data_IF_618870133892
#
_entry.id   IF_618870133892
#
_cell.length_a   1.000
_cell.length_b   1.000
_cell.length_c   1.000
_cell.angle_alpha   90.00
_cell.angle_beta   90.00
_cell.angle_gamma   90.00
#
_symmetry.space_group_name_H-M   'P 1'
#
loop_
_entity.id
_entity.type
_entity.pdbx_description
1 polymer ?
#
# COMPACT_ATOMS: atom_id res chain seq x y z
N UNK A 1 6.63 -30.79 45.38
CA UNK A 1 7.38 -29.55 44.94
C UNK A 1 6.86 -29.99 43.32
N UNK A 2 5.70 -29.15 42.91
CA UNK A 2 5.12 -29.31 41.70
C UNK A 2 6.60 -29.10 40.53
N UNK A 3 6.66 -29.66 39.92
CA UNK A 3 7.60 -29.61 38.53
C UNK A 3 7.57 -28.31 38.63
N UNK A 4 8.31 -27.15 37.58
CA UNK A 4 8.14 -25.55 37.29
C UNK A 4 7.48 -26.28 35.46
N UNK A 5 6.25 -25.29 35.17
CA UNK A 5 5.84 -25.67 34.10
C UNK A 5 6.80 -25.72 33.24
N UNK A 6 6.33 -26.83 32.22
CA UNK A 6 7.30 -26.96 31.03
C UNK A 6 7.18 -26.08 30.15
N UNK A 7 8.53 -25.18 30.09
CA UNK A 7 8.18 -24.29 28.76
C UNK A 7 8.15 -24.74 27.74
N UNK A 8 6.78 -24.47 27.08
CA UNK A 8 6.33 -24.81 25.62
C UNK A 8 7.70 -24.39 25.40
N UNK A 9 8.41 -25.78 24.45
CA UNK A 9 9.46 -25.62 23.65
C UNK A 9 8.79 -24.66 22.09
N UNK A 10 8.75 -23.40 21.77
CA UNK A 10 8.60 -23.25 20.83
C UNK A 10 9.08 -23.67 19.42
N UNK A 11 8.90 -24.52 18.56
CA UNK A 11 9.73 -24.98 17.58
C UNK A 11 10.76 -24.06 16.94
N UNK A 12 11.95 -23.95 17.29
CA UNK A 12 12.81 -22.93 16.45
C UNK A 12 12.50 -22.41 14.87
N UNK A 13 12.29 -23.00 13.94
CA UNK A 13 11.66 -22.87 12.43
C UNK A 13 10.47 -22.47 12.40
N UNK A 14 10.04 -22.81 13.41
CA UNK A 14 8.88 -21.40 13.31
C UNK A 14 8.42 -20.27 13.35
N UNK A 15 9.84 -20.00 14.36
CA UNK A 15 10.11 -18.95 14.84
C UNK A 15 10.87 -18.02 13.22
N UNK A 16 11.75 -18.67 12.75
CA UNK A 16 12.74 -18.76 11.72
C UNK A 16 11.75 -18.13 10.51
N UNK A 17 10.58 -19.19 9.84
CA UNK A 17 9.87 -18.95 9.00
C UNK A 17 9.05 -17.78 9.48
N UNK A 18 8.60 -17.09 10.25
CA UNK A 18 7.44 -16.36 10.92
C UNK A 18 8.55 -15.12 9.91
N UNK A 19 9.78 -15.00 11.07
CA UNK A 19 10.44 -13.82 10.77
C UNK A 19 10.86 -13.47 9.14
N UNK A 20 11.00 -14.78 8.53
CA UNK A 20 11.50 -14.31 7.22
C UNK A 20 10.42 -14.03 5.95
N UNK A 21 9.20 -14.28 6.57
CA UNK A 21 8.00 -13.86 5.66
C UNK A 21 7.57 -12.77 6.49
N UNK A 22 7.18 -12.25 7.48
CA UNK A 22 7.03 -11.11 8.32
C UNK A 22 7.55 -10.06 8.01
N UNK A 23 8.89 -10.31 8.62
CA UNK A 23 9.28 -8.79 8.82
C UNK A 23 9.68 -7.81 7.80
N UNK A 24 9.58 -8.09 6.57
CA UNK A 24 9.97 -6.77 5.39
C UNK A 24 9.06 -7.18 4.20
N UNK A 25 7.83 -7.51 5.43
CA UNK A 25 6.24 -8.11 4.25
C UNK A 25 6.25 -6.45 3.46
N UNK A 26 5.31 -6.71 1.96
CA UNK A 26 4.96 -4.48 1.75
C UNK A 26 3.65 -4.69 2.42
N UNK A 27 3.10 -5.71 2.70
CA UNK A 27 1.87 -4.88 3.21
C UNK A 27 1.92 -4.50 4.69
N UNK A 28 3.07 -4.49 5.37
CA UNK A 28 3.04 -3.27 6.50
C UNK A 28 3.18 -2.52 6.52
N UNK A 29 3.81 -2.02 5.54
CA UNK A 29 4.03 -0.48 4.58
C UNK A 29 4.51 0.53 6.26
N UNK A 30 5.65 -0.15 6.74
CA UNK A 30 7.03 0.41 7.71
C UNK A 30 6.87 1.63 7.31
N UNK A 31 7.45 2.21 8.74
CA UNK A 31 8.23 3.77 9.20
C UNK A 31 8.89 3.89 9.96
N UNK A 32 9.78 4.56 9.57
CA UNK A 32 10.41 5.08 10.79
C UNK A 32 10.15 5.54 11.52
N UNK A 33 10.35 5.55 13.25
CA UNK A 33 10.27 6.56 14.10
C UNK A 33 11.30 6.30 15.36
N UNK A 34 11.80 7.20 16.18
CA UNK A 34 12.41 7.54 17.64
C UNK A 34 11.48 6.61 18.28
N UNK A 35 12.11 5.48 18.84
CA UNK A 35 11.26 4.91 20.24
C UNK A 35 12.44 5.49 21.20
N UNK A 36 11.26 6.44 22.60
CA UNK A 36 11.87 6.39 23.67
C UNK A 36 12.69 5.39 24.61
N UNK A 37 13.33 5.44 24.85
CA UNK A 37 14.13 4.55 25.88
C UNK A 37 13.35 4.87 27.30
N UNK A 38 13.55 3.91 27.90
CA UNK A 38 13.39 3.96 29.70
C UNK A 38 14.71 4.09 29.88
N UNK A 39 15.61 3.18 29.48
CA UNK A 39 16.61 3.66 30.24
C UNK A 39 18.26 3.83 28.85
N UNK A 40 18.96 4.63 28.87
CA UNK A 40 19.92 5.18 27.78
C UNK A 40 20.26 3.99 27.26
N UNK A 41 20.58 3.76 25.45
CA UNK A 41 21.06 2.59 25.26
C UNK A 41 22.52 1.91 25.72
N UNK A 42 22.49 0.39 26.07
CA UNK A 42 24.01 0.71 26.43
C UNK A 42 25.53 0.47 25.44
N UNK A 43 24.80 1.17 24.73
CA UNK A 43 25.81 0.77 23.61
C UNK A 43 26.39 2.21 22.89
N UNK A 44 25.53 3.06 23.13
CA UNK A 44 26.10 4.60 22.98
C UNK A 44 25.55 5.69 23.59
N UNK A 45 25.00 5.00 24.57
CA UNK A 45 24.25 6.26 25.56
C UNK A 45 23.38 7.31 25.22
N UNK A 46 22.36 6.59 23.76
CA UNK A 46 21.28 7.37 23.58
C UNK A 46 20.06 7.01 24.20
N UNK A 47 18.89 7.79 23.65
CA UNK A 47 17.87 8.12 24.46
C UNK A 47 16.53 7.89 23.90
N UNK A 48 17.21 7.66 22.53
CA UNK A 48 16.12 7.20 21.37
C UNK A 48 16.53 6.19 20.45
N UNK A 49 16.17 5.32 20.01
CA UNK A 49 16.09 3.97 19.30
C UNK A 49 15.39 4.60 17.55
N UNK A 50 16.28 4.44 16.58
CA UNK A 50 15.44 4.05 15.44
C UNK A 50 15.05 3.14 15.22
N UNK A 51 13.95 3.00 14.55
CA UNK A 51 12.88 1.24 15.07
C UNK A 51 11.57 1.62 13.42
N UNK A 52 11.84 0.30 12.75
CA UNK A 52 10.31 0.70 11.99
C UNK A 52 9.09 -0.02 12.98
N UNK A 53 7.86 1.03 12.53
CA UNK A 53 6.85 0.73 13.08
C UNK A 53 5.90 0.94 12.14
N UNK A 54 4.61 -0.22 12.24
CA UNK A 54 3.42 -0.49 11.32
C UNK A 54 2.05 -0.40 12.29
N UNK A 55 0.79 -0.28 11.88
CA UNK A 55 -0.14 -0.34 12.54
C UNK A 55 -0.76 -1.93 12.18
N UNK A 56 -1.87 -2.38 13.27
CA UNK A 56 -1.75 -3.88 13.64
C UNK A 56 -2.87 -3.92 12.42
N UNK A 57 -3.66 -3.50 11.96
CA UNK A 57 -4.42 -3.81 10.71
C UNK A 57 -3.51 -4.08 9.31
N UNK A 58 -2.56 -3.58 9.38
CA UNK A 58 -1.23 -3.83 8.20
C UNK A 58 -1.07 -5.28 8.29
N UNK A 59 -0.36 -5.60 9.77
CA UNK A 59 -0.21 -6.86 10.31
C UNK A 59 -0.95 -8.48 10.11
N UNK A 60 -2.24 -7.62 10.37
CA UNK A 60 -3.32 -8.85 9.98
C UNK A 60 -3.64 -8.34 8.33
N UNK A 61 -3.45 -8.17 7.95
CA UNK A 61 -3.10 -7.96 6.15
C UNK A 61 -2.33 -9.24 5.76
N UNK A 62 -0.45 -8.80 6.49
CA UNK A 62 0.47 -9.51 6.21
C UNK A 62 -0.11 -10.88 6.09
N UNK A 63 -0.31 -11.42 7.34
CA UNK A 63 -0.90 -12.70 7.93
C UNK A 63 -1.87 -13.18 6.87
N UNK A 64 -2.85 -12.46 6.61
CA UNK A 64 -3.86 -12.94 5.55
C UNK A 64 -3.09 -12.79 3.94
N UNK A 65 -2.25 -12.80 3.44
CA UNK A 65 -1.60 -12.68 2.83
C UNK A 65 -1.42 -14.16 1.87
N UNK A 66 -1.39 -14.39 0.53
CA UNK A 66 -1.52 -15.32 -0.21
C UNK A 66 0.31 -15.91 -0.33
N UNK A 67 0.89 -15.30 -0.01
CA UNK A 67 2.38 -15.40 0.39
C UNK A 67 2.75 -15.99 1.97
N UNK A 68 2.35 -15.27 2.90
CA UNK A 68 1.95 -16.53 4.05
C UNK A 68 1.09 -17.24 4.10
N UNK A 69 -0.03 -17.21 3.41
CA UNK A 69 -0.47 -18.57 3.11
C UNK A 69 0.33 -19.84 2.42
N UNK A 70 0.51 -19.78 1.47
CA UNK A 70 1.74 -20.76 0.68
C UNK A 70 3.00 -20.79 1.13
N UNK A 71 3.52 -19.83 2.29
CA UNK A 71 4.82 -20.31 2.92
C UNK A 71 4.49 -21.61 4.65
N UNK A 72 2.92 -21.52 4.61
CA UNK A 72 2.63 -22.27 5.47
C UNK A 72 1.98 -23.55 4.83
N UNK A 73 1.65 -23.83 3.78
CA UNK A 73 1.64 -25.10 3.64
C UNK A 73 3.31 -25.30 2.35
N UNK A 74 4.17 -24.87 2.27
CA UNK A 74 5.51 -25.72 2.67
C UNK A 74 5.73 -26.23 3.54
N UNK A 75 5.93 -25.70 4.57
CA UNK A 75 6.50 -26.37 6.06
C UNK A 75 5.12 -26.82 7.19
N UNK A 76 4.83 -28.25 6.54
CA UNK A 76 3.62 -28.59 7.16
C UNK A 76 3.78 -29.08 8.28
N UNK A 77 4.99 -29.61 8.55
CA UNK A 77 5.50 -30.03 10.27
C UNK A 77 5.07 -29.11 11.62
N UNK A 78 5.57 -27.53 11.04
CA UNK A 78 5.87 -26.76 12.19
C UNK A 78 4.39 -26.10 11.95
N UNK A 79 3.66 -26.41 11.03
CA UNK A 79 2.11 -24.93 10.41
C UNK A 79 1.35 -25.77 10.98
N UNK A 80 1.17 -26.98 11.90
CA UNK A 80 -0.36 -27.70 12.11
C UNK A 80 -0.87 -26.47 12.82
N UNK A 81 -0.30 -25.58 13.46
CA UNK A 81 -1.41 -24.88 14.40
C UNK A 81 -1.48 -23.51 13.96
N UNK A 82 -0.94 -22.91 12.91
CA UNK A 82 -1.33 -22.11 12.63
C UNK A 82 -2.31 -21.55 11.33
N UNK A 83 -3.47 -21.31 12.20
CA UNK A 83 -4.58 -20.77 10.64
C UNK A 83 -4.12 -19.35 10.55
N UNK A 84 -4.66 -18.91 9.36
CA UNK A 84 -5.02 -17.45 8.88
C UNK A 84 -5.74 -17.07 8.24
N UNK A 85 -7.07 -17.72 8.19
CA UNK A 85 -8.09 -17.53 7.51
C UNK A 85 -8.81 -16.78 7.96
N UNK A 86 -9.41 -16.90 9.44
CA UNK A 86 -10.09 -16.11 10.23
C UNK A 86 -9.33 -14.97 10.89
N UNK A 87 -10.01 -13.63 11.45
CA UNK A 87 -8.76 -12.87 12.16
C UNK A 87 -8.65 -13.20 13.55
N UNK A 88 -9.61 -13.93 13.99
CA UNK A 88 -9.41 -14.60 15.29
C UNK A 88 -7.87 -15.69 15.13
N UNK A 89 -7.53 -16.16 14.21
CA UNK A 89 -6.20 -17.07 13.96
C UNK A 89 -5.40 -15.77 13.84
N UNK A 90 -5.21 -14.43 13.24
CA UNK A 90 -4.53 -13.84 12.64
C UNK A 90 -3.71 -13.31 13.97
N UNK A 91 -4.59 -13.17 15.35
CA UNK A 91 -4.43 -12.39 16.61
C UNK A 91 -3.68 -13.62 17.19
N UNK A 92 -4.19 -14.83 17.15
CA UNK A 92 -3.06 -15.81 17.99
C UNK A 92 -1.82 -15.76 17.35
N UNK A 93 -1.34 -15.62 16.06
CA UNK A 93 -0.28 -15.62 15.33
C UNK A 93 0.53 -14.48 16.08
N UNK A 94 -0.15 -12.72 16.38
CA UNK A 94 -0.03 -11.75 16.85
C UNK A 94 0.41 -11.96 18.45
N UNK A 95 -0.40 -12.92 18.92
CA UNK A 95 0.00 -13.07 20.32
C UNK A 95 1.32 -13.82 20.70
N UNK A 96 1.33 -15.05 19.67
CA UNK A 96 2.28 -15.66 19.42
C UNK A 96 3.79 -14.67 19.24
N UNK A 97 4.00 -13.87 18.59
CA UNK A 97 4.77 -12.83 18.03
C UNK A 97 5.24 -11.54 19.43
N UNK A 98 4.06 -12.06 20.32
CA UNK A 98 4.57 -10.85 21.61
C UNK A 98 4.84 -11.75 22.19
N UNK A 99 5.00 -13.14 22.53
CA UNK A 99 5.89 -14.16 23.72
C UNK A 99 6.23 -14.21 22.81
N UNK A 100 7.32 -14.60 21.80
CA UNK A 100 8.39 -14.38 21.89
C UNK A 100 9.61 -12.84 21.83
N UNK A 101 8.34 -11.96 22.20
CA UNK A 101 9.12 -10.24 21.88
C UNK A 101 9.63 -9.54 21.03
N UNK A 102 8.96 -10.45 20.15
CA UNK A 102 9.46 -9.60 18.47
C UNK A 102 8.73 -8.69 18.12
N UNK A 103 7.33 -8.55 18.88
CA UNK A 103 6.92 -7.30 19.12
C UNK A 103 6.51 -6.31 20.34
N UNK A 104 6.66 -4.87 20.06
CA UNK A 104 6.31 -4.69 21.12
C UNK A 104 5.35 -3.44 20.97
N UNK A 105 4.38 -3.47 21.22
CA UNK A 105 2.98 -2.68 20.67
C UNK A 105 3.51 -1.03 21.56
N UNK A 106 2.49 -0.31 20.60
CA UNK A 106 3.85 1.29 20.84
C UNK A 106 2.68 2.60 20.47
N UNK A 107 2.71 3.51 21.47
CA UNK A 107 1.60 4.59 20.69
C UNK A 107 2.70 5.83 19.92
N UNK A 108 2.17 6.19 19.33
CA UNK A 108 2.53 7.25 18.56
C UNK A 108 1.78 8.51 18.37
N UNK A 109 2.21 9.73 19.94
CA UNK A 109 1.09 10.69 20.21
C UNK A 109 1.45 11.65 19.13
N UNK A 110 0.63 12.69 19.22
CA UNK A 110 1.32 13.94 18.74
C UNK A 110 2.13 15.01 19.36
N UNK A 111 2.46 15.61 18.44
CA UNK A 111 3.40 16.67 19.00
C UNK A 111 3.22 17.24 20.10
N UNK A 112 1.85 18.06 20.57
CA UNK A 112 1.42 18.69 21.74
C UNK A 112 1.36 17.89 22.87
N UNK A 113 1.14 16.67 22.78
CA UNK A 113 0.60 15.55 24.03
C UNK A 113 1.79 15.11 24.50
N UNK A 114 2.87 14.99 23.14
CA UNK A 114 4.51 14.72 23.79
C UNK A 114 4.85 15.60 24.50
N UNK A 115 4.69 16.78 24.62
CA UNK A 115 4.99 18.28 24.96
C UNK A 115 4.13 17.73 26.44
N UNK A 116 3.06 17.92 26.46
CA UNK A 116 2.28 18.35 27.98
C UNK A 116 2.28 17.59 28.73
N UNK A 117 1.72 15.68 27.91
CA UNK A 117 2.00 15.04 29.01
C UNK A 117 3.21 13.74 29.33
N UNK A 118 3.78 13.64 28.67
CA UNK A 118 5.34 13.07 28.40
C UNK A 118 6.36 14.07 28.68
N UNK A 119 6.31 15.08 28.84
CA UNK A 119 7.68 15.84 28.37
C UNK A 119 9.05 15.21 27.45
N UNK A 120 8.47 14.88 26.93
CA UNK A 120 9.60 14.52 25.58
C UNK A 120 9.36 15.57 24.35
N UNK A 121 10.78 15.90 24.21
CA UNK A 121 11.14 17.07 23.10
C UNK A 121 10.81 16.23 21.65
N UNK A 122 9.85 16.96 20.40
CA UNK A 122 9.10 16.23 19.58
C UNK A 122 10.61 16.51 18.40
N UNK A 123 10.61 15.42 17.56
CA UNK A 123 11.36 15.32 16.30
C UNK A 123 11.20 15.69 15.38
N UNK A 124 11.63 16.58 14.56
CA UNK A 124 11.35 16.89 13.12
C UNK A 124 11.28 16.10 12.37
N UNK A 125 12.40 15.38 12.01
CA UNK A 125 12.81 14.47 11.25
C UNK A 125 11.81 12.97 11.02
N UNK A 126 11.73 12.16 12.27
CA UNK A 126 10.90 11.52 12.32
C UNK A 126 9.83 11.25 13.36
N UNK A 127 8.90 10.36 13.47
CA UNK A 127 8.11 10.87 14.70
C UNK A 127 8.52 10.21 16.13
N UNK A 128 8.25 10.68 17.07
CA UNK A 128 8.45 9.84 17.96
C UNK A 128 7.25 8.85 19.21
N UNK A 129 8.01 8.04 19.08
CA UNK A 129 7.18 6.78 19.37
C UNK A 129 7.71 6.13 20.98
N UNK A 130 6.57 5.99 21.88
CA UNK A 130 6.61 5.31 22.99
C UNK A 130 6.10 4.21 23.17
N UNK A 131 6.94 3.14 23.75
CA UNK A 131 6.17 1.83 24.07
C UNK A 131 5.16 2.28 25.27
N UNK A 132 4.41 0.88 25.47
CA UNK A 132 3.07 0.80 25.95
C UNK A 132 3.62 0.34 26.71
N UNK A 133 3.93 1.24 28.45
CA UNK A 133 4.34 0.55 29.39
C UNK A 133 3.05 0.90 30.83
N UNK A 134 3.37 0.73 31.91
CA UNK A 134 2.49 0.44 32.86
C UNK A 134 2.53 1.86 33.13
N UNK A 135 3.64 2.75 33.58
CA UNK A 135 4.05 4.35 33.44
C UNK A 135 3.13 4.98 32.39
N UNK A 136 3.09 4.92 31.45
CA UNK A 136 2.54 5.88 30.46
C UNK A 136 0.92 5.62 30.22
N UNK A 137 0.32 4.36 31.07
CA UNK A 137 -1.07 3.93 30.86
C UNK A 137 -1.60 4.65 31.77
N UNK A 138 -0.83 4.89 33.22
CA UNK A 138 -0.97 5.70 34.62
C UNK A 138 -1.19 7.29 34.17
N UNK A 139 0.40 7.88 33.43
CA UNK A 139 -0.10 9.18 33.03
C UNK A 139 -1.15 9.55 32.28
N UNK A 140 -1.50 8.60 31.19
CA UNK A 140 -2.78 8.11 30.57
C UNK A 140 -4.01 8.71 31.78
N UNK A 141 -4.08 8.01 32.46
CA UNK A 141 -5.35 7.58 33.78
C UNK A 141 -5.80 9.02 34.49
N UNK A 142 -4.53 9.84 34.15
CA UNK A 142 -4.18 10.98 35.37
C UNK A 142 -4.53 11.81 34.32
N UNK A 143 -4.35 12.23 33.17
CA UNK A 143 -4.89 13.03 31.99
C UNK A 143 -6.24 13.22 31.64
N UNK A 144 -6.95 14.45 31.93
CA UNK A 144 -8.32 14.50 31.55
C UNK A 144 -8.48 14.85 30.06
N UNK A 145 -7.34 15.14 28.81
CA UNK A 145 -7.28 15.38 27.60
C UNK A 145 -7.20 13.86 26.87
N UNK A 146 -6.66 12.64 27.61
CA UNK A 146 -6.19 11.69 26.52
C UNK A 146 -7.77 10.48 27.18
N UNK A 147 -8.34 9.73 25.58
CA UNK A 147 -8.99 8.59 26.40
C UNK A 147 -8.03 7.55 26.64
N UNK A 148 -8.09 6.50 27.39
CA UNK A 148 -7.52 5.74 27.50
C UNK A 148 -7.17 4.04 26.32
N UNK A 149 -8.88 4.33 26.12
CA UNK A 149 -9.30 3.48 24.97
C UNK A 149 -8.51 3.51 23.83
N UNK A 150 -7.65 4.68 23.32
CA UNK A 150 -6.64 5.01 22.56
C UNK A 150 -5.02 4.69 22.92
N UNK A 151 -5.09 4.11 24.05
CA UNK A 151 -3.54 3.47 24.55
C UNK A 151 -3.57 2.15 25.13
N UNK A 152 -4.97 1.91 25.13
CA UNK A 152 -5.04 0.19 25.25
C UNK A 152 -5.05 -0.97 23.67
N UNK A 153 -4.57 -1.95 23.66
CA UNK A 153 -4.56 -2.99 22.75
C UNK A 153 -5.69 -3.85 23.31
N UNK A 154 -7.10 -4.48 22.92
CA UNK A 154 -8.05 -5.15 22.84
C UNK A 154 -7.66 -6.64 22.24
N UNK A 155 -7.28 -7.69 22.27
CA UNK A 155 -7.23 -9.21 21.75
C UNK A 155 -8.73 -9.53 21.51
N UNK A 156 -9.51 -9.10 22.73
CA UNK A 156 -10.73 -10.02 22.63
C UNK A 156 -11.45 -9.04 21.01
N UNK A 157 -11.61 -7.94 21.30
CA UNK A 157 -12.70 -7.01 19.98
C UNK A 157 -11.13 -6.58 19.27
N UNK A 158 -10.43 -7.31 18.11
CA UNK A 158 -9.37 -6.69 17.31
C UNK A 158 -9.46 -5.34 16.39
N UNK A 159 -10.81 -5.19 16.06
CA UNK A 159 -11.50 -4.27 14.95
C UNK A 159 -11.08 -2.66 16.13
N UNK A 160 -11.13 -2.83 17.36
CA UNK A 160 -11.35 -1.31 18.01
C UNK A 160 -9.63 -1.03 17.79
N UNK A 161 -8.64 -2.08 17.85
CA UNK A 161 -7.30 -2.01 17.89
C UNK A 161 -6.85 -1.60 16.73
N UNK A 162 -7.62 -1.85 15.08
CA UNK A 162 -6.85 -1.65 14.23
C UNK A 162 -5.90 -0.80 13.94
N UNK A 163 -5.98 0.62 14.45
CA UNK A 163 -5.25 1.92 14.18
C UNK A 163 -3.96 1.81 15.54
N UNK A 164 -3.81 0.98 16.34
CA UNK A 164 -2.82 0.20 17.43
C UNK A 164 -1.67 0.77 16.73
N UNK A 165 -0.29 1.10 16.78
CA UNK A 165 0.98 0.62 16.56
C UNK A 165 1.84 -0.73 16.97
N UNK A 166 2.63 -1.16 16.37
CA UNK A 166 3.55 -2.24 16.45
C UNK A 166 5.07 -1.77 15.84
N UNK A 167 5.87 -1.99 16.71
CA UNK A 167 7.49 -1.98 16.96
C UNK A 167 8.26 -3.44 16.27
N UNK A 168 9.01 -3.50 15.45
CA UNK A 168 9.77 -4.59 15.65
C UNK A 168 11.01 -4.43 16.76
N UNK A 169 11.36 -5.46 17.23
CA UNK A 169 12.41 -5.80 18.43
C UNK A 169 13.58 -6.34 17.45
N UNK A 170 13.02 -6.97 16.58
CA UNK A 170 14.67 -7.42 15.33
C UNK A 170 14.49 -6.80 14.47
N UNK A 171 16.15 -6.78 14.20
CA UNK A 171 17.00 -6.07 13.43
C UNK A 171 16.41 -6.52 11.53
N UNK A 172 16.26 -5.19 10.82
CA UNK A 172 16.07 -5.57 9.72
C UNK A 172 16.85 -6.77 9.14
N UNK A 173 16.09 -7.79 8.30
CA UNK A 173 17.08 -9.04 7.38
C UNK A 173 17.75 -8.43 6.37
N UNK A 174 18.70 -8.86 6.40
CA UNK A 174 19.69 -9.01 6.01
C UNK A 174 19.90 -10.21 4.79
N UNK A 175 18.78 -10.25 3.68
CA UNK A 175 18.80 -10.84 2.70
C UNK A 175 19.82 -11.65 2.32
N UNK A 176 20.93 -10.98 2.23
CA UNK A 176 22.13 -11.38 1.56
C UNK A 176 22.90 -12.50 1.93
N UNK A 177 22.75 -12.86 3.77
CA UNK A 177 23.24 -13.23 5.07
C UNK A 177 22.77 -14.63 4.40
N UNK A 178 21.06 -14.62 4.40
CA UNK A 178 20.38 -15.65 4.82
C UNK A 178 20.59 -16.62 3.50
N UNK A 179 20.51 -16.42 2.11
CA UNK A 179 21.00 -16.98 0.83
C UNK A 179 22.31 -17.37 0.90
N UNK A 180 23.11 -17.62 1.64
CA UNK A 180 24.47 -18.21 2.46
C UNK A 180 24.59 -18.93 3.35
N UNK A 181 23.45 -19.07 4.01
CA UNK A 181 23.48 -20.14 5.22
C UNK A 181 22.50 -21.31 4.87
N UNK A 182 21.89 -21.20 3.59
CA UNK A 182 21.27 -22.06 3.05
C UNK A 182 22.14 -23.16 2.82
N UNK A 183 22.04 -24.63 3.17
CA UNK A 183 22.86 -25.48 2.38
C UNK A 183 23.06 -25.80 1.27
N UNK A 184 24.36 -25.88 0.72
CA UNK A 184 24.42 -26.27 -1.01
C UNK A 184 23.58 -26.69 -1.90
N UNK A 185 23.42 -27.54 -1.14
CA UNK A 185 21.88 -28.31 -1.76
C UNK A 185 20.35 -27.87 -1.80
N UNK A 186 20.03 -26.96 -1.10
CA UNK A 186 18.78 -26.21 -1.03
C UNK A 186 18.58 -24.95 -1.81
N UNK A 187 20.00 -24.58 -2.11
CA UNK A 187 20.02 -22.89 -2.93
C UNK A 187 19.88 -23.26 -3.98
N UNK A 188 20.63 -25.40 -4.59
CA UNK A 188 20.18 -25.11 -5.47
C UNK A 188 18.51 -25.46 -6.55
N UNK A 189 17.69 -25.40 -5.32
CA UNK A 189 16.36 -25.59 -5.40
C UNK A 189 15.63 -24.59 -5.42
N UNK A 190 16.46 -23.65 -5.22
CA UNK A 190 15.68 -22.26 -4.61
C UNK A 190 16.17 -21.36 -5.89
N UNK A 191 17.13 -21.77 -6.92
CA UNK A 191 17.81 -20.71 -7.50
C UNK A 191 16.81 -21.10 -8.54
N UNK A 192 15.94 -21.76 -8.63
CA UNK A 192 14.95 -21.97 -10.10
C UNK A 192 13.98 -21.33 -9.95
N UNK A 193 13.57 -21.16 -8.49
CA UNK A 193 11.72 -20.14 -8.14
C UNK A 193 11.92 -19.24 -8.14
N UNK A 194 13.22 -18.01 -8.23
CA UNK A 194 12.94 -16.88 -9.28
C UNK A 194 13.65 -16.47 -10.12
N UNK A 195 12.95 -17.25 -11.05
CA UNK A 195 13.46 -17.00 -12.39
C UNK A 195 12.59 -15.40 -12.63
N UNK A 196 13.53 -14.20 -12.94
CA UNK A 196 12.91 -13.32 -13.16
C UNK A 196 11.92 -13.68 -14.30
N UNK A 197 10.82 -12.82 -14.75
CA UNK A 197 10.29 -13.39 -15.58
C UNK A 197 10.61 -13.09 -17.23
N UNK A 198 10.75 -13.94 -17.96
CA UNK A 198 10.94 -13.09 -19.07
C UNK A 198 10.66 -11.49 -19.16
N UNK A 199 9.70 -11.45 -19.13
CA UNK A 199 8.92 -9.89 -19.50
C UNK A 199 9.78 -9.00 -18.84
N UNK A 200 10.51 -9.61 -17.54
CA UNK A 200 10.90 -8.32 -16.50
C UNK A 200 12.62 -8.03 -17.13
N UNK A 201 13.09 -8.67 -17.53
CA UNK A 201 14.61 -8.88 -17.86
C UNK A 201 13.67 -8.08 -19.67
N UNK A 202 13.06 -8.47 -20.23
CA UNK A 202 12.64 -7.62 -21.77
C UNK A 202 12.54 -6.33 -21.30
N UNK A 203 11.61 -6.25 -20.28
CA UNK A 203 11.06 -4.49 -19.59
C UNK A 203 12.55 -3.85 -19.57
N UNK A 204 13.72 -4.46 -18.76
CA UNK A 204 14.63 -3.74 -18.71
C UNK A 204 16.14 -3.32 -19.97
N UNK A 205 15.99 -4.55 -20.82
CA UNK A 205 16.83 -4.59 -21.75
C UNK A 205 15.94 -3.01 -22.85
N UNK A 206 14.99 -3.45 -22.88
CA UNK A 206 13.74 -2.81 -23.84
C UNK A 206 14.17 -0.68 -23.41
N UNK A 207 13.69 -0.76 -21.93
CA UNK A 207 14.03 0.75 -21.10
C UNK A 207 15.45 1.20 -21.08
N UNK A 208 16.45 0.21 -21.64
CA UNK A 208 18.13 0.44 -21.33
C UNK A 208 17.99 0.68 -22.73
N UNK A 209 17.63 0.18 -23.93
CA UNK A 209 17.94 0.16 -25.01
C UNK A 209 17.28 1.76 -25.56
N UNK A 210 16.08 2.12 -25.40
CA UNK A 210 15.35 3.34 -25.68
C UNK A 210 16.54 4.21 -24.82
N UNK A 211 16.63 4.06 -23.56
CA UNK A 211 17.88 5.13 -23.35
C UNK A 211 19.09 5.64 -23.57
N UNK A 212 19.64 4.31 -24.54
CA UNK A 212 20.88 4.28 -25.14
C UNK A 212 20.79 5.39 -25.96
N UNK A 213 19.52 4.95 -27.29
CA UNK A 213 19.29 5.09 -28.25
C UNK A 213 19.15 6.74 -28.49
N UNK A 214 18.32 7.46 -27.03
CA UNK A 214 18.61 8.71 -27.33
C UNK A 214 19.37 9.41 -27.02
N UNK A 215 20.33 8.58 -25.90
CA UNK A 215 21.41 9.49 -25.63
C UNK A 215 22.33 9.71 -26.81
N UNK A 216 22.76 8.64 -28.09
CA UNK A 216 22.65 8.65 -28.84
C UNK A 216 22.44 9.20 -29.92
N UNK A 217 21.71 10.52 -29.74
CA UNK A 217 21.10 11.24 -31.00
C UNK A 217 21.74 11.62 -31.54
N UNK A 218 22.82 12.58 -31.00
CA UNK A 218 23.78 13.35 -31.80
C UNK A 218 24.88 12.19 -33.06
N UNK A 219 24.61 11.38 -32.90
CA UNK A 219 25.48 9.89 -33.53
C UNK A 219 24.48 9.48 -34.86
N UNK A 220 22.93 10.08 -34.95
CA UNK A 220 21.91 9.47 -35.57
C UNK A 220 22.07 9.90 -36.93
N UNK A 221 21.92 9.10 -38.02
CA UNK A 221 21.71 9.21 -39.39
C UNK A 221 21.07 10.18 -39.82
N UNK A 222 21.45 11.40 -40.20
CA UNK A 222 20.67 12.64 -41.12
C UNK A 222 19.36 12.31 -41.02
N UNK A 223 19.00 11.36 -41.97
CA UNK A 223 17.47 11.14 -42.35
C UNK A 223 16.55 10.90 -41.29
N UNK A 224 17.16 10.09 -40.24
CA UNK A 224 16.31 9.92 -38.37
C UNK A 224 16.04 11.24 -37.99
N UNK A 225 17.19 11.88 -38.24
CA UNK A 225 17.05 13.39 -37.18
C UNK A 225 15.94 13.82 -37.80
N UNK A 226 15.92 14.10 -39.16
CA UNK A 226 14.95 14.68 -40.35
C UNK A 226 13.22 14.11 -39.98
N UNK A 227 13.48 12.52 -39.92
CA UNK A 227 12.32 11.46 -39.49
C UNK A 227 11.81 12.60 -38.08
N UNK A 228 12.54 12.48 -36.63
CA UNK A 228 12.11 13.00 -35.43
C UNK A 228 11.56 14.49 -35.64
N UNK A 229 12.70 15.15 -36.26
CA UNK A 229 12.07 16.85 -36.29
C UNK A 229 10.66 16.85 -37.00
N UNK A 230 10.00 16.38 -37.75
CA UNK A 230 8.91 16.15 -38.43
C UNK A 230 7.89 15.23 -37.64
N UNK A 231 8.02 14.64 -37.13
CA UNK A 231 7.15 14.24 -35.93
C UNK A 231 7.14 14.81 -35.14
N UNK A 232 8.06 15.16 -34.49
CA UNK A 232 8.01 16.60 -33.45
C UNK A 232 6.97 18.00 -33.69
N UNK A 233 6.74 18.13 -35.12
CA UNK A 233 6.18 19.26 -35.67
C UNK A 233 4.99 18.54 -35.52
N UNK A 234 4.67 17.12 -35.95
CA UNK A 234 3.32 16.60 -36.16
C UNK A 234 2.39 16.27 -34.62
N UNK A 235 3.58 15.77 -33.81
CA UNK A 235 2.76 16.32 -32.45
C UNK A 235 2.32 17.61 -31.82
N UNK A 236 3.46 18.71 -32.09
CA UNK A 236 3.62 19.66 -31.77
C UNK A 236 1.66 20.61 -32.61
N UNK A 237 1.28 19.70 -33.56
CA UNK A 237 0.76 20.24 -34.48
C UNK A 237 -1.01 20.24 -34.08
N UNK A 238 -0.78 18.72 -33.59
CA UNK A 238 -2.13 17.62 -33.04
C UNK A 238 -2.00 18.71 -31.85
N UNK A 239 -0.91 18.75 -30.83
CA UNK A 239 -1.26 19.46 -29.02
C UNK A 239 -2.20 20.68 -29.64
N UNK A 240 -1.98 21.06 -30.82
CA UNK A 240 -2.01 22.75 -30.62
C UNK A 240 -3.70 22.76 -31.37
N UNK A 241 -4.17 21.47 -32.49
CA UNK A 241 -5.53 21.45 -33.16
C UNK A 241 -6.07 21.05 -31.55
N UNK A 242 -5.88 19.77 -30.67
CA UNK A 242 -6.41 19.71 -29.16
C UNK A 242 -7.11 21.00 -28.82
N UNK A 243 -5.72 21.80 -28.65
CA UNK A 243 -5.76 23.27 -27.72
C UNK A 243 -7.05 23.96 -28.81
N UNK A 244 -7.16 24.15 -29.53
CA UNK A 244 -7.97 25.29 -30.38
C UNK A 244 -9.37 24.64 -30.04
N UNK A 245 -9.45 23.13 -30.49
CA UNK A 245 -10.67 22.45 -30.21
C UNK A 245 -11.57 22.67 -29.08
N UNK A 246 -10.53 22.62 -27.57
CA UNK A 246 -10.80 23.26 -26.44
C UNK A 246 -11.23 24.48 -26.03
N UNK A 247 -10.61 25.40 -26.82
CA UNK A 247 -10.87 26.73 -26.68
C UNK A 247 -12.05 27.12 -27.29
N UNK A 248 -12.58 26.38 -28.65
CA UNK A 248 -14.08 26.38 -29.16
C UNK A 248 -14.79 26.03 -28.56
N UNK A 249 -14.97 25.19 -28.03
CA UNK A 249 -15.92 24.25 -26.95
C UNK A 249 -16.20 25.41 -25.89
N UNK A 250 -15.08 26.01 -25.34
CA UNK A 250 -15.44 26.94 -24.02
C UNK A 250 -16.06 28.25 -24.44
N UNK A 251 -15.25 28.80 -25.91
CA UNK A 251 -16.31 29.69 -26.28
C UNK A 251 -17.76 29.48 -26.35
N UNK A 252 -17.89 28.64 -27.18
CA UNK A 252 -19.76 27.95 -27.26
C UNK A 252 -20.20 27.80 -26.16
N UNK A 253 -19.55 27.03 -25.39
CA UNK A 253 -20.64 26.65 -24.34
C UNK A 253 -20.88 27.86 -23.37
N UNK A 254 -19.81 29.08 -23.33
CA UNK A 254 -19.99 30.86 -22.89
C UNK A 254 -21.13 31.19 -23.11
N UNK A 255 -21.76 31.10 -24.74
CA UNK A 255 -22.36 31.74 -25.35
C UNK A 255 -23.96 31.41 -25.34
N UNK A 256 -23.52 29.68 -25.20
CA UNK A 256 -24.93 29.19 -25.22
C UNK A 256 -25.30 28.65 -23.73
N UNK A 257 -24.75 29.06 -22.66
CA UNK A 257 -24.90 29.13 -21.29
C UNK A 257 -26.25 30.22 -21.13
N UNK A 258 -25.93 31.59 -21.70
CA UNK A 258 -27.14 32.09 -21.24
C UNK A 258 -28.84 32.01 -22.32
N UNK A 259 -28.58 31.15 -23.37
CA UNK A 259 -29.62 30.80 -24.18
C UNK A 259 -30.44 29.41 -23.70
N UNK A 260 -29.36 28.39 -23.36
CA UNK A 260 -29.90 27.06 -23.36
C UNK A 260 -29.75 26.87 -21.91
N UNK A 261 -30.47 27.57 -20.79
CA UNK A 261 -30.48 27.18 -19.31
C UNK A 261 -30.97 26.17 -19.12
N UNK A 262 -32.13 25.34 -19.90
CA UNK A 262 -33.37 24.60 -19.41
C UNK A 262 -32.70 22.70 -19.71
N UNK A 263 -31.36 22.92 -20.43
CA UNK A 263 -30.84 21.40 -21.57
C UNK A 263 -29.73 21.10 -21.47
N UNK A 264 -28.76 22.71 -20.91
CA UNK A 264 -26.97 22.67 -20.56
C UNK A 264 -26.63 23.16 -21.78
N UNK A 265 -25.53 24.05 -21.88
CA UNK A 265 -24.57 24.49 -22.85
C UNK A 265 -24.40 23.27 -23.48
N UNK A 266 -24.53 24.18 -25.20
CA UNK A 266 -24.25 23.08 -26.21
C UNK A 266 -22.85 23.35 -26.69
N UNK A 267 -22.12 22.02 -27.28
CA UNK A 267 -20.56 21.81 -27.19
C UNK A 267 -20.97 20.74 -28.60
N UNK A 268 -20.02 21.39 -29.40
CA UNK A 268 -19.93 20.93 -30.94
C UNK A 268 -18.61 19.96 -31.04
N UNK A 269 -18.28 19.15 -30.15
CA UNK A 269 -16.79 18.32 -30.04
C UNK A 269 -17.10 17.39 -29.70
N UNK A 270 -16.56 16.06 -29.94
CA UNK A 270 -16.97 14.46 -29.77
C UNK A 270 -15.91 14.03 -28.29
N UNK A 271 -16.23 12.97 -27.55
CA UNK A 271 -16.00 13.15 -26.53
C UNK A 271 -14.33 12.41 -26.24
N UNK A 272 -13.40 13.71 -26.51
CA UNK A 272 -11.84 13.77 -26.77
C UNK A 272 -11.57 13.66 -25.11
N UNK A 273 -12.34 13.99 -24.35
CA UNK A 273 -12.27 14.64 -22.47
C UNK A 273 -12.37 13.77 -21.72
N UNK A 274 -13.51 12.44 -22.36
CA UNK A 274 -14.54 11.69 -21.76
C UNK A 274 -12.89 10.39 -21.72
N UNK A 275 -13.32 9.24 -20.63
CA UNK A 275 -12.43 7.86 -20.72
C UNK A 275 -13.22 6.75 -22.02
N UNK A 276 -12.90 7.45 -23.11
CA UNK A 276 -13.44 6.55 -24.10
C UNK A 276 -12.55 5.77 -25.10
N UNK A 277 -12.81 4.75 -25.54
CA UNK A 277 -11.52 4.36 -26.52
C UNK A 277 -11.18 5.40 -27.86
N UNK A 278 -10.33 4.94 -28.28
CA UNK A 278 -10.02 6.15 -29.14
C UNK A 278 -11.16 6.13 -30.63
N UNK A 279 -11.78 5.34 -30.93
CA UNK A 279 -13.04 5.80 -32.15
C UNK A 279 -14.19 6.35 -31.16
N UNK A 280 -14.42 5.97 -30.24
CA UNK A 280 -15.79 6.22 -29.13
C UNK A 280 -14.81 7.86 -28.74
N UNK A 281 -14.07 8.59 -28.54
CA UNK A 281 -13.84 9.92 -28.63
C UNK A 281 -14.11 10.49 -29.53
N UNK A 282 -14.46 9.92 -31.11
CA UNK A 282 -15.23 11.16 -32.22
C UNK A 282 -16.43 10.96 -32.07
N UNK A 283 -17.12 10.27 -31.30
CA UNK A 283 -18.70 10.31 -31.20
C UNK A 283 -19.30 11.00 -30.08
N UNK A 284 -20.58 11.73 -30.29
CA UNK A 284 -20.77 12.11 -31.10
C UNK A 284 -20.57 13.59 -31.18
N UNK A 285 -20.60 13.86 -32.54
CA UNK A 285 -19.96 14.88 -32.97
C UNK A 285 -20.70 16.32 -32.40
N UNK A 286 -21.93 16.67 -32.07
CA UNK A 286 -22.33 17.68 -31.36
C UNK A 286 -23.57 17.12 -29.97
N UNK A 287 -23.69 17.73 -29.25
CA UNK A 287 -24.26 17.37 -28.44
C UNK A 287 -24.79 18.46 -27.28
N UNK A 288 -26.06 18.31 -26.84
CA UNK A 288 -27.07 19.35 -25.44
C UNK A 288 -26.93 18.86 -24.10
N UNK A 289 -26.33 19.06 -23.39
CA UNK A 289 -26.07 18.86 -21.77
C UNK A 289 -25.52 17.05 -21.40
N UNK A 290 -25.66 17.23 -20.44
CA UNK A 290 -25.03 15.71 -19.82
C UNK A 290 -25.46 14.26 -20.16
N UNK A 291 -26.50 14.49 -20.75
CA UNK A 291 -27.53 13.12 -21.34
C UNK A 291 -26.68 11.91 -22.64
N UNK A 292 -25.90 13.43 -23.28
CA UNK A 292 -25.53 12.72 -24.90
C UNK A 292 -23.99 12.40 -24.73
N UNK A 293 -23.36 12.63 -23.58
CA UNK A 293 -21.81 12.39 -22.87
C UNK A 293 -21.97 10.57 -22.86
N UNK A 294 -20.85 10.35 -23.04
CA UNK A 294 -20.05 8.87 -23.30
C UNK A 294 -20.42 8.42 -21.96
N UNK A 295 -20.10 9.09 -20.80
CA UNK A 295 -20.40 8.71 -19.37
C UNK A 295 -21.41 8.44 -19.09
N UNK A 296 -22.85 9.25 -19.55
CA UNK A 296 -24.13 8.96 -18.73
C UNK A 296 -25.10 8.12 -19.44
N UNK A 297 -24.43 8.00 -20.93
CA UNK A 297 -25.17 6.62 -21.78
C UNK A 297 -24.18 5.32 -20.74
N UNK A 298 -22.90 5.22 -20.90
CA UNK A 298 -22.73 4.01 -19.92
C UNK A 298 -22.92 3.78 -19.07
N UNK A 299 -23.33 4.78 -17.91
CA UNK A 299 -24.08 4.60 -16.34
C UNK A 299 -25.77 4.34 -16.83
N UNK A 300 -26.08 4.78 -17.79
CA UNK A 300 -27.61 4.30 -18.14
C UNK A 300 -27.32 2.84 -18.70
N UNK A 301 -26.65 2.38 -19.41
CA UNK A 301 -26.55 0.64 -19.68
C UNK A 301 -26.14 -0.07 -18.63
N UNK A 302 -25.84 0.18 -17.73
CA UNK A 302 -24.73 0.16 -15.97
C UNK A 302 -26.21 -0.19 -15.58
N UNK A 303 -27.01 0.96 -15.55
CA UNK A 303 -28.33 0.49 -14.61
C UNK A 303 -29.56 -0.01 -15.05
N UNK A 304 -29.43 -0.14 -16.27
CA UNK A 304 -30.78 -1.33 -17.38
C UNK A 304 -30.26 -2.95 -17.22
N UNK A 305 -28.90 -2.90 -16.88
CA UNK A 305 -28.28 -4.25 -16.87
C UNK A 305 -28.53 -4.83 -15.34
N UNK A 306 -28.38 -3.90 -14.41
CA UNK A 306 -29.02 -4.10 -13.26
C UNK A 306 -30.38 -4.66 -12.84
N UNK A 307 -31.53 -3.22 -13.32
CA UNK A 307 -32.72 -3.17 -13.24
C UNK A 307 -33.01 -4.84 -13.81
N UNK A 308 -32.52 -5.33 -15.07
CA UNK A 308 -32.93 -6.47 -16.09
C UNK A 308 -32.47 -7.65 -15.05
N UNK A 309 -31.55 -7.58 -14.30
CA UNK A 309 -31.07 -8.94 -13.36
C UNK A 309 -31.99 -8.78 -11.99
N UNK A 310 -32.41 -7.03 -11.58
CA UNK A 310 -33.53 -7.29 -10.03
C UNK A 310 -34.62 -8.37 -10.70
N UNK A 311 -34.76 -8.08 -12.08
CA UNK A 311 -36.61 -8.38 -12.27
C UNK A 311 -36.30 -9.58 -12.76
N UNK A 312 -35.10 -10.59 -12.96
CA UNK A 312 -35.14 -11.62 -13.02
C UNK A 312 -34.89 -12.80 -12.04
N UNK A 313 -34.89 -11.81 -11.34
CA UNK A 313 -34.29 -12.80 -9.18
C UNK A 313 -35.79 -12.15 -8.59
N UNK A 314 -36.99 -11.54 -9.20
CA UNK A 314 -38.29 -11.91 -8.39
C UNK A 314 -38.97 -13.47 -9.07
N UNK A 315 -39.48 -13.65 -7.69
CA UNK A 315 -40.04 -14.88 -8.36
C UNK A 315 -41.15 -14.86 -8.99
N UNK A 316 -41.38 -15.52 -10.10
CA UNK A 316 -42.42 -15.99 -10.95
C UNK A 316 -43.69 -15.95 -9.76
N UNK A 317 -44.63 -15.44 -9.62
CA UNK A 317 -45.38 -16.16 -8.82
C UNK A 317 -46.61 -16.44 -9.94
#
# INVERSE_FOLDING_TARGET
MAAPPQQMQIPKDLVETLILILRDHPDLKQREGLLKLEKPDPSNGDTHKNLEFFRLKRLIRAIQSKQFSDAIKEKPEVMRNLKNQTRADCIQVIVLLLQLKFLTPVIKPAHQVLKKEFKVKPSKKFPTILAITAEIIKTVEESEDLDIADYKIDFAKPELSDDRYFCWNITPLDKTRLSKQVSPAEASLEQEKTTSTIWDKLKIVLIVSIGITLVLYPVWPYKMRVGVYYLSYGVLGLLAAFFVMAILRYVLYLLTLPVCKSQGGFWIFPNLFEDCGFFDSFKPLYGFGEVQTYSYIKKMKKQKSKEKKALKQQPKN
#
